data_IF_617764793025
#
_entry.id   IF_617764793025
#
_cell.length_a   1.000
_cell.length_b   1.000
_cell.length_c   1.000
_cell.angle_alpha   90.00
_cell.angle_beta   90.00
_cell.angle_gamma   90.00
#
_symmetry.space_group_name_H-M   'P 1'
#
loop_
_entity.id
_entity.type
_entity.pdbx_description
1 polymer ?
#
# COMPACT_ATOMS: atom_id res chain seq x y z
N UNK A 1 -13.48 12.05 5.61
CA UNK A 1 -12.83 13.26 6.57
C UNK A 1 -11.87 13.11 7.44
N UNK A 2 -10.71 14.03 6.53
CA UNK A 2 -9.50 13.97 7.38
C UNK A 2 -8.89 15.13 8.77
N UNK A 3 -9.43 14.62 9.70
CA UNK A 3 -8.60 15.48 10.84
C UNK A 3 -7.62 15.95 10.43
N UNK A 4 -7.23 17.05 10.63
CA UNK A 4 -6.12 18.07 10.74
C UNK A 4 -5.52 17.59 12.70
N UNK A 5 -4.59 17.58 13.18
CA UNK A 5 -3.83 17.93 14.64
C UNK A 5 -3.51 19.21 14.14
N UNK A 6 -3.46 20.38 14.51
CA UNK A 6 -2.65 21.58 14.67
C UNK A 6 -2.13 21.13 15.97
N UNK A 7 -0.73 21.37 15.98
CA UNK A 7 -0.40 21.83 17.66
C UNK A 7 0.00 23.19 17.53
N UNK A 8 -0.60 23.98 18.61
CA UNK A 8 0.02 25.90 18.11
C UNK A 8 0.58 25.61 20.16
N UNK A 9 1.99 25.85 20.33
CA UNK A 9 2.74 26.50 20.83
C UNK A 9 2.50 27.96 21.21
N UNK A 10 2.47 28.03 22.61
CA UNK A 10 2.54 29.66 23.05
C UNK A 10 1.21 30.57 23.56
N UNK A 11 0.40 29.81 24.36
CA UNK A 11 -0.22 31.11 25.32
C UNK A 11 -0.06 30.44 26.49
N UNK A 12 0.08 31.36 27.60
CA UNK A 12 -0.02 30.71 29.25
C UNK A 12 -1.61 31.28 29.43
N UNK A 13 -2.75 30.38 29.65
CA UNK A 13 -3.83 30.55 30.70
C UNK A 13 -4.05 29.22 31.25
N UNK A 14 -3.73 29.49 32.31
CA UNK A 14 -4.19 28.31 33.06
C UNK A 14 -5.98 28.20 33.37
N UNK A 15 -5.97 26.87 32.35
CA UNK A 15 -7.85 26.49 32.30
C UNK A 15 -7.23 25.12 32.60
N UNK A 16 -7.50 24.41 33.60
CA UNK A 16 -8.30 23.13 34.36
C UNK A 16 -8.76 21.87 32.64
N UNK A 17 -7.92 21.68 32.34
CA UNK A 17 -8.64 20.56 30.92
C UNK A 17 -8.24 19.62 31.69
N UNK A 18 -9.73 19.14 31.77
CA UNK A 18 -9.87 17.35 32.06
C UNK A 18 -9.46 17.13 30.42
N UNK A 19 -8.18 16.37 30.57
CA UNK A 19 -7.67 16.06 29.69
C UNK A 19 -8.22 14.74 29.51
N UNK A 20 -9.50 14.85 28.24
CA UNK A 20 -9.86 13.83 27.45
C UNK A 20 -8.74 13.42 26.53
N UNK A 21 -7.85 12.32 27.10
CA UNK A 21 -6.88 11.84 25.63
C UNK A 21 -7.61 11.09 24.64
N UNK A 22 -8.30 11.50 23.66
CA UNK A 22 -8.52 10.80 22.39
C UNK A 22 -7.33 10.90 22.13
N UNK A 23 -6.55 9.77 22.23
CA UNK A 23 -5.42 9.61 21.70
C UNK A 23 -5.89 9.48 19.88
N UNK A 24 -5.06 9.73 18.92
CA UNK A 24 -5.74 9.77 17.70
C UNK A 24 -5.34 8.26 16.93
N UNK A 25 -5.86 7.85 17.66
CA UNK A 25 -6.00 6.21 16.71
C UNK A 25 -5.83 6.55 15.46
N UNK A 26 -4.95 5.80 14.81
CA UNK A 26 -5.31 6.14 13.17
C UNK A 26 -6.15 4.90 12.95
N UNK A 27 -7.42 5.10 12.04
CA UNK A 27 -8.68 3.75 12.07
C UNK A 27 -7.52 3.10 11.00
N UNK A 28 -8.12 1.71 11.45
CA UNK A 28 -7.54 0.54 10.61
C UNK A 28 -7.87 0.83 9.24
N UNK A 29 -7.03 0.66 8.22
CA UNK A 29 -7.06 1.03 6.94
C UNK A 29 -6.36 -0.81 6.07
N UNK A 30 -7.79 -0.90 5.10
CA UNK A 30 -6.72 -1.71 4.07
C UNK A 30 -5.81 -1.22 3.11
N UNK A 31 -4.95 -1.24 2.54
CA UNK A 31 -3.87 -0.71 2.18
C UNK A 31 -3.12 -2.23 1.27
N UNK A 32 -3.52 -1.53 0.23
CA UNK A 32 -2.52 -2.37 -0.98
C UNK A 32 -0.91 -1.46 -1.57
N UNK A 33 0.05 -2.26 -1.74
CA UNK A 33 1.10 -1.70 -2.37
C UNK A 33 1.16 -2.34 -3.42
N UNK A 34 1.48 -1.66 -4.18
CA UNK A 34 1.67 -2.94 -5.75
C UNK A 34 3.02 -1.98 -6.20
N UNK A 35 3.54 -3.30 -6.97
CA UNK A 35 5.25 -2.66 -6.76
C UNK A 35 5.75 -3.29 -8.08
N UNK A 36 6.00 -2.71 -8.74
CA UNK A 36 6.79 -2.52 -10.25
C UNK A 36 7.94 -3.39 -9.93
N UNK A 37 8.09 -4.72 -11.27
CA UNK A 37 9.26 -5.46 -10.65
C UNK A 37 9.45 -5.78 -12.18
N UNK A 38 9.40 -4.90 -13.19
CA UNK A 38 10.16 -5.12 -14.27
C UNK A 38 11.61 -4.67 -15.06
N UNK A 39 12.13 -4.73 -15.73
CA UNK A 39 13.36 -4.79 -16.38
C UNK A 39 14.04 -3.53 -16.58
N UNK A 40 13.15 -2.89 -16.49
CA UNK A 40 13.21 -1.00 -16.50
C UNK A 40 13.43 -0.37 -15.45
N UNK A 41 12.65 -0.85 -14.81
CA UNK A 41 13.02 -0.18 -12.79
C UNK A 41 14.47 0.06 -12.40
N UNK A 42 15.08 -1.92 -12.84
CA UNK A 42 16.64 -2.06 -12.69
C UNK A 42 16.63 -2.71 -11.26
N UNK A 43 17.60 -3.84 -11.43
CA UNK A 43 17.80 -3.95 -9.79
C UNK A 43 17.92 -3.25 -8.56
N UNK A 44 18.73 -2.28 -9.00
CA UNK A 44 19.13 -0.99 -7.11
C UNK A 44 18.13 -0.29 -7.63
N UNK A 45 16.95 -0.22 -8.10
CA UNK A 45 16.00 0.99 -8.07
C UNK A 45 14.77 0.18 -7.26
N UNK A 46 15.22 -1.15 -7.43
CA UNK A 46 13.75 -2.17 -7.19
C UNK A 46 14.59 -2.39 -5.82
N UNK A 47 15.14 -2.48 -5.30
CA UNK A 47 15.49 -2.66 -3.69
C UNK A 47 15.66 -1.36 -3.09
N UNK A 48 15.79 -0.15 -3.86
CA UNK A 48 15.60 0.77 -2.99
C UNK A 48 13.91 0.86 -3.12
N UNK A 49 12.48 0.64 -4.05
CA UNK A 49 11.08 0.83 -3.97
C UNK A 49 11.26 -0.12 -1.94
N UNK A 50 11.64 -1.51 -2.45
CA UNK A 50 11.38 -2.15 -1.71
C UNK A 50 11.55 -1.53 0.13
N UNK A 51 12.75 -1.15 -0.15
CA UNK A 51 13.34 -0.68 1.49
C UNK A 51 12.58 0.72 1.64
N UNK A 52 11.85 1.11 0.62
CA UNK A 52 10.67 2.39 0.73
C UNK A 52 9.55 2.04 1.11
N UNK A 53 9.45 1.03 0.57
CA UNK A 53 7.67 0.51 1.42
C UNK A 53 7.81 -0.18 2.59
N UNK A 54 8.91 -0.64 3.14
CA UNK A 54 9.30 -1.08 4.91
C UNK A 54 9.13 0.23 5.50
N UNK A 55 9.71 1.48 4.97
CA UNK A 55 9.58 2.71 5.45
C UNK A 55 8.13 2.76 5.61
N UNK A 56 7.50 2.72 5.08
CA UNK A 56 5.86 3.21 4.76
C UNK A 56 5.28 2.53 5.76
N UNK A 57 5.28 1.12 5.72
CA UNK A 57 4.83 -0.18 6.52
C UNK A 57 4.86 0.58 7.84
N UNK A 58 6.14 0.99 8.51
CA UNK A 58 6.82 1.43 9.49
C UNK A 58 6.07 2.65 10.18
N UNK A 59 5.22 3.12 9.63
CA UNK A 59 4.52 3.98 9.92
C UNK A 59 2.63 3.72 10.56
N UNK A 60 2.66 2.91 9.92
CA UNK A 60 1.20 2.45 10.59
C UNK A 60 1.39 0.94 11.61
N UNK A 61 0.31 1.24 12.29
CA UNK A 61 0.28 0.00 13.48
C UNK A 61 -0.70 -1.50 12.66
N UNK A 62 0.25 -2.04 12.61
CA UNK A 62 0.11 -3.60 11.64
C UNK A 62 -0.56 -4.43 12.43
N UNK A 63 -2.06 -5.13 12.81
CA UNK A 63 -2.47 -6.32 13.48
C UNK A 63 -3.80 -6.85 12.72
N UNK A 64 -4.33 -7.98 13.86
CA UNK A 64 -5.68 -7.81 12.83
C UNK A 64 -6.58 -7.16 13.66
N UNK A 65 -6.72 -6.27 14.33
CA UNK A 65 -7.76 -5.50 14.38
C UNK A 65 -7.09 -3.71 13.87
N UNK A 66 -6.42 -3.56 12.89
CA UNK A 66 -5.80 -2.67 12.64
C UNK A 66 -5.30 -2.25 11.49
N UNK A 67 -4.33 -1.63 11.01
CA UNK A 67 -4.17 -1.43 9.91
C UNK A 67 -3.56 -2.93 8.77
N UNK A 68 -3.93 -3.51 7.57
CA UNK A 68 -3.70 -4.96 6.87
C UNK A 68 -3.70 -4.35 5.71
N UNK A 69 -1.95 -4.87 5.28
CA UNK A 69 -1.50 -4.62 4.15
C UNK A 69 -1.52 -5.65 3.36
N UNK A 70 -1.53 -5.63 1.79
CA UNK A 70 -1.68 -6.52 0.75
C UNK A 70 -0.40 -5.57 0.02
N UNK A 71 0.45 -7.03 -1.02
CA UNK A 71 1.58 -6.69 -1.23
C UNK A 71 1.06 -7.06 -2.88
N UNK A 72 1.47 -6.65 -4.27
CA UNK A 72 1.03 -7.03 -5.09
C UNK A 72 2.45 -6.49 -6.06
N UNK A 73 2.97 -7.83 -6.67
CA UNK A 73 3.83 -7.00 -7.84
C UNK A 73 3.78 -7.31 -9.49
N UNK A 74 4.12 -6.92 -9.94
CA UNK A 74 3.81 -7.10 -11.29
C UNK A 74 5.14 -6.42 -12.62
N UNK A 75 5.20 -7.77 -13.42
CA UNK A 75 5.79 -7.03 -14.68
C UNK A 75 4.99 -7.79 -15.77
N UNK A 76 5.47 -8.81 -16.47
CA UNK A 76 4.45 -9.42 -17.51
C UNK A 76 2.73 -9.88 -17.60
N UNK A 77 3.05 -10.59 -15.82
CA UNK A 77 1.89 -10.60 -15.34
C UNK A 77 1.63 -9.75 -13.70
N UNK A 78 0.73 -9.96 -12.82
CA UNK A 78 0.42 -9.78 -11.51
C UNK A 78 -0.29 -11.02 -10.86
N UNK A 79 0.90 -10.55 -9.84
CA UNK A 79 0.66 -11.50 -8.37
C UNK A 79 0.39 -10.78 -7.46
N UNK A 80 -0.35 -11.43 -6.48
CA UNK A 80 -0.81 -11.48 -5.23
C UNK A 80 0.64 -11.99 -4.22
N UNK A 81 1.27 -11.11 -3.29
CA UNK A 81 2.52 -11.59 -2.40
C UNK A 81 2.08 -11.78 -1.02
N UNK A 82 0.77 -10.60 -0.90
CA UNK A 82 0.23 -10.71 0.79
C UNK A 82 -1.01 -10.62 0.20
N UNK A 83 -1.93 -11.27 0.96
CA UNK A 83 -3.60 -11.03 1.47
C UNK A 83 -3.82 -10.34 1.89
N UNK A 84 -4.60 -9.56 2.27
CA UNK A 84 -5.36 -8.79 3.48
C UNK A 84 -5.38 -9.50 4.43
N UNK A 85 -6.36 -10.92 4.28
CA UNK A 85 -6.51 -12.11 5.32
C UNK A 85 -5.76 -12.73 5.57
N UNK A 86 -4.41 -12.70 5.27
CA UNK A 86 -3.41 -13.77 5.48
C UNK A 86 -2.76 -13.54 6.91
N UNK A 87 -3.49 -13.95 8.03
CA UNK A 87 -2.63 -13.48 9.24
C UNK A 87 -1.36 -13.89 9.47
N UNK A 88 -0.60 -14.59 9.12
CA UNK A 88 1.03 -14.38 8.85
C UNK A 88 1.46 -12.62 8.68
N UNK A 89 1.22 -12.41 7.81
CA UNK A 89 1.05 -10.55 7.60
C UNK A 89 0.58 -9.44 8.77
N UNK A 90 -0.36 -9.92 9.58
CA UNK A 90 -0.70 -9.33 10.57
C UNK A 90 0.39 -8.51 11.31
N UNK A 91 1.49 -8.43 11.34
CA UNK A 91 2.31 -7.73 12.14
C UNK A 91 3.36 -7.30 10.85
N UNK A 92 4.30 -6.13 11.14
CA UNK A 92 5.25 -5.63 10.83
C UNK A 92 6.69 -6.43 10.42
N UNK A 93 6.87 -6.94 11.11
CA UNK A 93 8.20 -7.59 11.34
C UNK A 93 7.99 -8.84 10.16
N UNK A 94 7.06 -9.47 9.53
CA UNK A 94 6.57 -10.92 9.14
C UNK A 94 6.29 -9.90 7.85
N UNK A 95 6.09 -8.60 7.66
CA UNK A 95 5.94 -8.02 6.19
C UNK A 95 7.93 -7.62 5.92
N UNK A 96 8.42 -7.07 6.89
CA UNK A 96 10.22 -6.74 6.26
C UNK A 96 10.43 -7.54 6.07
N UNK A 97 9.97 -9.37 6.97
CA UNK A 97 10.94 -10.11 6.24
C UNK A 97 10.72 -10.78 4.89
N UNK A 98 9.16 -10.39 4.34
CA UNK A 98 9.24 -10.68 3.13
C UNK A 98 9.86 -9.85 2.12
N UNK A 99 9.63 -8.63 2.41
CA UNK A 99 10.21 -7.48 1.61
C UNK A 99 11.84 -7.93 1.32
N UNK A 100 12.71 -8.17 2.50
CA UNK A 100 13.97 -8.66 2.67
C UNK A 100 14.34 -10.13 1.40
N UNK A 101 13.36 -10.95 2.11
CA UNK A 101 13.06 -11.81 1.00
C UNK A 101 12.73 -11.75 -0.85
N UNK A 102 12.43 -11.15 -1.00
CA UNK A 102 12.09 -10.41 -2.49
C UNK A 102 13.47 -9.68 -2.93
N UNK A 103 14.42 -9.11 -1.94
CA UNK A 103 15.03 -8.31 -2.74
C UNK A 103 16.55 -9.49 -3.01
N UNK A 104 16.17 -10.60 -2.21
CA UNK A 104 17.50 -11.32 -2.42
C UNK A 104 16.93 -12.14 -3.16
N UNK A 105 15.56 -12.61 -3.84
CA UNK A 105 14.49 -13.80 -4.92
C UNK A 105 14.08 -13.51 -5.98
N UNK A 106 13.92 -12.12 -5.72
CA UNK A 106 12.99 -11.37 -6.87
C UNK A 106 14.21 -11.21 -8.39
N UNK A 107 13.43 -11.78 -9.64
CA UNK A 107 13.43 -11.56 -10.66
C UNK A 107 12.89 -10.70 -11.57
N UNK A 108 13.82 -9.37 -12.34
CA UNK A 108 13.19 -9.10 -12.94
C UNK A 108 12.42 -8.98 -13.75
N UNK A 109 11.11 -8.87 -14.41
CA UNK A 109 10.60 -9.47 -15.26
C UNK A 109 10.46 -8.24 -16.45
N UNK A 110 9.50 -8.73 -17.72
CA UNK A 110 9.12 -7.79 -18.93
C UNK A 110 7.70 -8.48 -19.46
N UNK A 111 7.10 -7.77 -20.17
CA UNK A 111 6.86 -6.11 -20.04
C UNK A 111 6.24 -5.18 -19.04
N UNK A 112 6.15 -4.44 -18.60
CA UNK A 112 5.25 -3.75 -17.87
C UNK A 112 4.00 -3.53 -17.82
N UNK A 113 3.28 -4.41 -17.48
CA UNK A 113 1.62 -4.69 -17.15
C UNK A 113 1.27 -3.84 -16.20
N UNK A 114 1.15 -3.00 -16.04
CA UNK A 114 0.33 -2.07 -14.75
C UNK A 114 -1.19 -1.92 -14.62
N UNK A 115 -1.57 -2.52 -15.73
CA UNK A 115 -3.16 -2.77 -16.45
C UNK A 115 -3.87 -4.01 -15.48
N UNK A 116 -2.49 -4.80 -15.59
CA UNK A 116 -2.57 -6.17 -14.85
C UNK A 116 -2.88 -6.50 -13.31
N UNK A 117 -1.70 -5.26 -13.15
CA UNK A 117 -2.27 -5.06 -11.81
C UNK A 117 -3.29 -4.28 -10.83
N UNK A 118 -3.55 -3.50 -11.72
CA UNK A 118 -4.89 -2.91 -11.22
C UNK A 118 -5.92 -3.60 -11.25
N UNK A 119 -6.17 -4.62 -11.93
CA UNK A 119 -7.08 -5.45 -12.18
C UNK A 119 -6.75 -6.73 -11.38
N UNK A 120 -5.80 -6.86 -10.92
CA UNK A 120 -5.61 -7.82 -9.57
C UNK A 120 -5.91 -7.37 -8.92
N UNK A 121 -5.30 -5.85 -8.57
CA UNK A 121 -5.76 -5.28 -6.68
C UNK A 121 -7.20 -5.21 -6.89
N UNK A 122 -8.45 -4.69 -7.96
CA UNK A 122 -9.84 -4.39 -7.97
C UNK A 122 -10.42 -5.86 -7.87
N UNK A 123 -10.01 -6.70 -8.08
CA UNK A 123 -10.47 -8.60 -8.38
C UNK A 123 -10.06 -9.16 -7.31
N UNK A 124 -9.05 -8.93 -6.40
CA UNK A 124 -8.19 -10.11 -5.75
C UNK A 124 -7.90 -9.54 -4.69
N UNK A 125 -7.89 -8.41 -4.56
CA UNK A 125 -7.53 -7.68 -2.92
C UNK A 125 -8.43 -6.76 -2.33
N UNK A 126 -9.11 -6.17 -3.00
CA UNK A 126 -10.04 -5.30 -2.58
C UNK A 126 -11.48 -5.48 -2.66
N UNK A 127 -11.83 -7.38 -2.07
CA UNK A 127 -12.64 -8.00 -2.33
C UNK A 127 -13.25 -8.55 -1.15
N UNK A 128 -14.50 -9.02 -0.64
CA UNK A 128 -14.59 -9.29 0.95
C UNK A 128 -14.01 -10.50 1.48
N UNK A 129 -14.02 -11.34 0.44
CA UNK A 129 -13.69 -13.12 0.34
C UNK A 129 -11.74 -13.10 0.31
N UNK A 130 -11.79 -11.78 0.44
CA UNK A 130 -9.93 -11.93 0.25
C UNK A 130 -9.63 -11.04 1.93
N UNK A 131 -10.58 -10.61 2.64
CA UNK A 131 -9.71 -9.62 3.53
C UNK A 131 -10.48 -8.26 3.50
N UNK A 132 -10.90 -7.49 3.19
CA UNK A 132 -11.26 -6.47 2.52
C UNK A 132 -12.64 -5.89 3.64
N UNK A 133 -12.74 -5.16 4.50
CA UNK A 133 -12.84 -5.06 5.76
C UNK A 133 -14.19 -3.40 5.19
N UNK A 134 -15.13 -4.15 5.02
CA UNK A 134 -16.38 -2.79 4.68
C UNK A 134 -16.48 -1.28 5.62
N UNK A 135 -15.68 -1.33 6.70
CA UNK A 135 -15.26 -0.38 7.19
C UNK A 135 -14.10 0.45 7.34
N UNK A 136 -13.25 -0.40 7.10
CA UNK A 136 -11.93 0.13 6.51
C UNK A 136 -12.06 0.89 5.06
N UNK A 137 -11.15 2.38 5.20
CA UNK A 137 -10.94 2.57 3.70
C UNK A 137 -9.95 1.79 3.33
N UNK A 138 -10.06 1.66 1.96
CA UNK A 138 -8.92 1.16 1.24
C UNK A 138 -8.05 2.42 0.48
N UNK A 139 -6.82 2.38 0.66
CA UNK A 139 -5.45 2.75 -0.43
C UNK A 139 -4.96 1.67 -1.42
N UNK A 140 -4.67 2.32 -2.09
CA UNK A 140 -3.68 1.88 -3.07
C UNK A 140 -2.44 2.67 -3.08
N UNK A 141 -0.97 2.10 -3.25
CA UNK A 141 0.00 2.74 -3.30
C UNK A 141 0.50 2.34 -4.52
N UNK A 142 0.95 2.59 -5.54
CA UNK A 142 1.89 2.31 -6.33
C UNK A 142 3.19 2.52 -6.54
N UNK A 143 4.08 1.49 -6.98
CA UNK A 143 5.46 2.02 -6.70
C UNK A 143 6.01 1.81 -8.34
N UNK A 144 6.66 2.50 -9.11
CA UNK A 144 6.87 2.74 -10.44
C UNK A 144 7.72 3.76 -11.20
N UNK A 145 8.40 3.09 -12.28
CA UNK A 145 9.13 3.72 -13.01
C UNK A 145 7.82 4.90 -13.91
N UNK A 146 6.74 4.30 -14.08
CA UNK A 146 6.15 5.91 -14.39
C UNK A 146 5.61 4.64 -15.82
N UNK A 147 6.51 3.65 -16.54
CA UNK A 147 6.46 3.54 -17.98
C UNK A 147 5.39 2.15 -17.69
N UNK A 148 4.45 1.68 -18.96
CA UNK A 148 3.72 1.31 -19.13
C UNK A 148 3.54 0.35 -20.67
N UNK A 149 3.55 -0.73 -21.09
CA UNK A 149 3.89 -1.36 -22.09
C UNK A 149 2.57 -1.28 -23.29
N UNK A 150 2.66 -0.58 -24.34
CA UNK A 150 1.75 -0.22 -25.73
C UNK A 150 0.83 -1.14 -25.60
N UNK A 151 0.71 -2.41 -25.24
CA UNK A 151 -0.62 -3.13 -25.54
C UNK A 151 -1.50 -3.22 -23.90
N UNK A 152 -1.24 -2.56 -22.58
CA UNK A 152 -1.82 -2.37 -21.52
C UNK A 152 -3.10 -1.87 -21.76
N UNK A 153 -4.11 -2.13 -21.10
CA UNK A 153 -4.76 -1.66 -21.36
C UNK A 153 -5.60 -0.47 -20.75
N UNK A 154 -6.13 1.32 -21.30
CA UNK A 154 -6.11 2.10 -21.35
C UNK A 154 -6.74 2.14 -19.61
N UNK A 155 -6.08 3.67 -18.75
CA UNK A 155 -6.17 3.49 -17.11
C UNK A 155 -7.76 3.59 -16.88
N UNK A 156 -8.45 4.07 -17.84
CA UNK A 156 -10.07 4.95 -17.43
C UNK A 156 -10.95 3.58 -17.87
N UNK A 157 -10.31 2.63 -18.10
CA UNK A 157 -11.19 1.27 -18.40
C UNK A 157 -11.05 0.44 -17.27
N UNK A 158 -9.85 0.39 -16.81
CA UNK A 158 -9.71 -0.03 -15.36
C UNK A 158 -9.61 -0.15 -14.16
N UNK A 159 -9.65 1.34 -14.14
CA UNK A 159 -9.70 2.37 -12.55
C UNK A 159 -11.11 2.34 -12.45
N UNK A 160 -12.27 2.08 -13.17
CA UNK A 160 -13.39 2.07 -12.50
C UNK A 160 -14.34 0.68 -11.64
N UNK A 161 -13.61 -0.48 -12.00
CA UNK A 161 -13.00 -1.35 -11.11
C UNK A 161 -12.78 -0.79 -9.15
N UNK A 162 -12.08 0.34 -9.32
CA UNK A 162 -11.53 0.51 -8.20
C UNK A 162 -12.49 1.77 -8.04
N UNK A 163 -13.04 2.51 -7.33
CA UNK A 163 -13.50 3.45 -6.57
C UNK A 163 -11.95 4.53 -6.18
N UNK A 164 -11.47 4.88 -6.77
CA UNK A 164 -10.07 5.61 -6.66
C UNK A 164 -9.99 7.15 -6.26
N UNK A 165 -9.97 7.27 -4.81
CA UNK A 165 -9.66 8.70 -4.64
C UNK A 165 -8.14 8.77 -4.71
N UNK A 166 -7.84 9.31 -5.66
CA UNK A 166 -6.39 9.30 -6.09
C UNK A 166 -5.33 10.59 -5.03
N UNK A 167 -4.62 10.14 -4.12
CA UNK A 167 -3.29 10.87 -4.55
C UNK A 167 -2.41 10.32 -5.26
N UNK A 168 -1.79 10.95 -5.95
CA UNK A 168 -0.41 11.23 -7.21
C UNK A 168 0.83 11.78 -6.38
N UNK A 169 1.69 11.12 -5.78
CA UNK A 169 2.56 11.52 -5.52
C UNK A 169 4.18 11.21 -6.76
N UNK A 170 4.60 11.64 -7.46
CA UNK A 170 5.47 11.01 -8.22
C UNK A 170 6.91 11.86 -7.46
N UNK A 171 7.46 10.84 -7.65
CA UNK A 171 8.93 11.33 -6.90
C UNK A 171 9.80 11.38 -7.65
#
# INVERSE_FOLDING_TARGET
MITFCYFLTDVPLVFSFIAASSECENPPLDISIVIDRTKSVGDKNYDSMLESVKKLISQYDVGEDKTHFSIVTYAGDAEVRVSLDDPKYHSEEALHQLLDEMIDKDKLGSPTRTDLALKKVGEEVFVEKKGDRPKSPNIMIIFTDGGTHKNSEPYDTVLPTLEVSSLFNSV
#
